data_IF_741022234225
#
_entry.id   IF_741022234225
#
_cell.length_a   1.000
_cell.length_b   1.000
_cell.length_c   1.000
_cell.angle_alpha   90.00
_cell.angle_beta   90.00
_cell.angle_gamma   90.00
#
_symmetry.space_group_name_H-M   'P 1'
#
loop_
_entity.id
_entity.type
_entity.pdbx_description
1 polymer ?
#
# COMPACT_ATOMS: atom_id res chain seq x y z
N UNK A 1 37.15 26.43 18.05
CA UNK A 1 35.76 25.69 18.66
C UNK A 1 34.72 25.63 18.07
N UNK A 2 34.41 27.10 17.52
CA UNK A 2 33.46 27.62 16.36
C UNK A 2 32.90 26.22 15.16
N UNK A 3 33.85 25.76 14.89
CA UNK A 3 33.76 24.87 13.79
C UNK A 3 33.75 23.60 14.20
N UNK A 4 33.85 22.77 15.44
CA UNK A 4 33.88 21.59 15.97
C UNK A 4 32.40 22.16 16.40
N UNK A 5 31.77 22.78 16.76
CA UNK A 5 30.80 23.26 17.75
C UNK A 5 29.47 22.99 16.58
N UNK A 6 29.40 23.57 15.29
CA UNK A 6 29.17 23.64 13.79
C UNK A 6 28.84 22.07 13.45
N UNK A 7 30.06 21.48 13.84
CA UNK A 7 29.97 20.31 13.17
C UNK A 7 29.33 19.41 13.99
N UNK A 8 29.34 19.26 14.95
CA UNK A 8 28.48 18.69 15.95
C UNK A 8 26.66 18.85 15.86
N UNK A 9 26.97 20.28 15.92
CA UNK A 9 25.33 20.22 15.66
C UNK A 9 24.96 19.64 14.01
N UNK A 10 25.75 19.80 12.86
CA UNK A 10 25.19 18.86 12.00
C UNK A 10 24.59 17.73 11.70
N UNK A 11 25.68 17.01 12.37
CA UNK A 11 25.75 15.49 13.16
C UNK A 11 24.69 15.07 13.93
N UNK A 12 24.20 16.32 14.70
CA UNK A 12 22.92 16.09 16.11
C UNK A 12 21.78 16.05 14.73
N UNK A 13 21.73 17.22 14.13
CA UNK A 13 20.48 17.66 12.90
C UNK A 13 20.63 16.15 11.96
N UNK A 14 21.52 16.21 11.61
CA UNK A 14 21.44 14.59 10.27
C UNK A 14 20.94 13.28 10.97
N UNK A 15 21.57 12.63 12.31
CA UNK A 15 21.13 11.72 12.80
C UNK A 15 19.24 12.30 12.96
N UNK A 16 18.94 12.77 13.89
CA UNK A 16 17.63 13.50 14.07
C UNK A 16 16.89 13.28 13.04
N UNK A 17 17.48 13.90 11.36
CA UNK A 17 16.48 13.95 10.43
C UNK A 17 16.25 12.69 9.59
N UNK A 18 17.49 11.59 9.63
CA UNK A 18 17.47 10.30 9.77
C UNK A 18 16.55 9.41 10.34
N UNK A 19 16.22 9.50 11.53
CA UNK A 19 15.44 9.05 12.71
C UNK A 19 14.16 9.84 12.39
N UNK A 20 13.52 10.74 12.33
CA UNK A 20 12.36 11.11 11.70
C UNK A 20 11.74 10.66 10.38
N UNK A 21 13.07 10.72 9.15
CA UNK A 21 12.36 9.68 8.38
C UNK A 21 12.20 8.22 8.55
N UNK A 22 13.07 7.80 9.38
CA UNK A 22 13.32 6.36 9.41
C UNK A 22 11.46 5.98 9.90
N UNK A 23 11.35 6.86 11.21
CA UNK A 23 10.01 6.53 12.07
C UNK A 23 8.61 6.81 11.49
N UNK A 24 8.83 7.97 10.48
CA UNK A 24 7.67 7.99 9.31
C UNK A 24 7.46 7.41 8.21
N UNK A 25 8.48 6.61 7.87
CA UNK A 25 8.88 5.37 6.73
C UNK A 25 7.77 4.27 7.66
N UNK A 26 8.14 3.77 8.64
CA UNK A 26 7.78 2.64 9.47
C UNK A 26 6.48 3.11 9.91
N UNK A 27 6.17 4.09 10.30
CA UNK A 27 3.92 4.31 10.35
C UNK A 27 3.64 4.63 8.99
N UNK A 28 3.81 4.89 8.23
CA UNK A 28 3.81 5.54 6.74
C UNK A 28 3.29 3.80 6.19
N UNK A 29 4.21 2.98 6.11
CA UNK A 29 4.79 1.41 5.18
C UNK A 29 3.60 0.88 6.03
N UNK A 30 3.76 0.44 7.58
CA UNK A 30 2.80 -0.03 8.34
C UNK A 30 1.01 0.30 8.18
N UNK A 31 0.71 1.82 8.38
CA UNK A 31 -0.76 1.94 8.17
C UNK A 31 -1.52 2.03 6.62
N UNK A 32 -0.09 1.91 5.71
CA UNK A 32 -0.94 2.45 4.61
C UNK A 32 -0.80 1.65 3.30
N UNK A 33 -0.13 0.44 3.80
CA UNK A 33 -0.45 -0.80 2.50
C UNK A 33 0.38 -2.19 2.86
N UNK A 34 0.34 -2.30 4.36
CA UNK A 34 0.97 -4.12 4.15
C UNK A 34 0.02 -4.81 5.33
N UNK A 35 -0.32 -3.77 6.36
CA UNK A 35 -0.96 -4.28 7.49
C UNK A 35 0.20 -5.89 8.40
N UNK A 36 -0.13 -5.93 9.23
CA UNK A 36 1.19 -6.91 10.24
C UNK A 36 1.76 -7.91 9.53
N UNK A 37 0.81 -8.56 9.06
CA UNK A 37 1.32 -9.62 7.81
C UNK A 37 1.05 -10.01 6.18
N UNK A 38 1.89 -10.28 5.40
CA UNK A 38 1.29 -10.74 4.53
C UNK A 38 1.78 -12.17 3.56
N UNK A 39 0.88 -12.88 3.26
CA UNK A 39 1.29 -14.33 3.04
C UNK A 39 0.91 -14.20 1.77
N UNK A 40 1.92 -14.76 0.34
CA UNK A 40 1.56 -14.79 -0.61
C UNK A 40 1.48 -16.06 -1.16
N UNK A 41 1.68 -16.42 -2.07
CA UNK A 41 1.57 -18.17 -3.04
C UNK A 41 3.04 -18.58 -3.12
N UNK A 42 3.45 -19.70 -3.48
CA UNK A 42 5.15 -20.11 -3.33
C UNK A 42 5.41 -19.44 -5.11
N UNK A 43 6.57 -18.77 -4.89
CA UNK A 43 7.11 -18.25 -6.05
C UNK A 43 6.53 -16.96 -6.87
N UNK A 44 5.28 -16.26 -5.96
CA UNK A 44 5.12 -14.99 -6.22
C UNK A 44 6.50 -13.70 -5.89
N UNK A 45 6.80 -14.43 -4.96
CA UNK A 45 7.84 -13.09 -4.46
C UNK A 45 8.87 -13.59 -5.76
N UNK A 46 9.56 -14.11 -6.19
CA UNK A 46 10.61 -14.19 -7.25
C UNK A 46 9.53 -14.25 -8.40
N UNK A 47 8.89 -14.27 -9.09
CA UNK A 47 8.01 -13.86 -9.74
C UNK A 47 6.48 -13.22 -9.87
N UNK A 48 6.25 -12.50 -9.51
CA UNK A 48 5.29 -11.44 -9.11
C UNK A 48 4.13 -11.62 -10.60
N UNK A 49 3.27 -12.59 -10.89
CA UNK A 49 2.38 -13.05 -11.87
C UNK A 49 1.57 -12.48 -11.49
N UNK A 50 0.26 -12.24 -11.97
CA UNK A 50 -1.33 -12.19 -11.90
C UNK A 50 -1.59 -13.51 -11.34
N UNK A 51 -1.29 -14.48 -12.53
CA UNK A 51 -1.48 -16.15 -12.30
C UNK A 51 -1.17 -17.22 -11.42
N UNK A 52 -0.05 -16.45 -10.50
CA UNK A 52 0.28 -17.11 -9.56
C UNK A 52 -0.57 -17.10 -8.05
N UNK A 53 -2.09 -17.37 -7.83
CA UNK A 53 -2.77 -16.94 -7.26
C UNK A 53 -2.77 -18.01 -5.89
N UNK A 54 -3.43 -17.84 -4.80
CA UNK A 54 -3.59 -18.62 -3.68
C UNK A 54 -4.68 -18.92 -3.94
N UNK A 55 -4.72 -20.51 -3.91
CA UNK A 55 -6.12 -21.25 -4.11
C UNK A 55 -6.92 -21.04 -2.98
N UNK A 56 -7.86 -20.74 -3.08
CA UNK A 56 -9.03 -20.48 -2.21
C UNK A 56 -8.56 -19.60 -1.25
N UNK A 57 -8.32 -18.42 -1.57
CA UNK A 57 -7.93 -16.71 -0.45
C UNK A 57 -9.38 -16.93 0.51
N UNK A 58 -10.80 -16.70 -0.03
CA UNK A 58 -11.91 -16.57 1.27
C UNK A 58 -11.51 -17.94 2.09
N UNK A 59 -11.29 -18.87 2.03
CA UNK A 59 -11.33 -20.02 3.03
C UNK A 59 -9.87 -19.01 4.23
N UNK A 60 -9.02 -18.90 3.36
CA UNK A 60 -7.92 -18.69 4.24
C UNK A 60 -8.52 -17.10 5.04
N UNK A 61 -9.27 -16.37 4.64
CA UNK A 61 -9.39 -15.17 5.66
C UNK A 61 -10.61 -15.73 6.40
N UNK A 62 -11.69 -16.44 5.97
CA UNK A 62 -12.28 -16.85 7.15
C UNK A 62 -12.09 -17.75 7.84
N UNK A 63 -10.95 -18.34 8.12
CA UNK A 63 -10.05 -19.09 9.22
C UNK A 63 -8.72 -18.51 9.78
N UNK A 64 -8.52 -17.80 9.30
CA UNK A 64 -7.99 -16.02 9.83
C UNK A 64 -8.57 -15.23 10.69
N UNK A 65 -9.47 -15.27 10.32
CA UNK A 65 -10.87 -14.35 10.84
C UNK A 65 -11.33 -14.98 12.35
N UNK A 66 -11.67 -16.26 11.73
CA UNK A 66 -12.16 -17.14 12.94
C UNK A 66 -10.92 -17.32 14.37
N UNK A 67 -9.82 -17.30 13.78
CA UNK A 67 -8.63 -17.10 15.05
C UNK A 67 -8.70 -16.10 15.70
N UNK A 68 -9.26 -14.82 15.19
CA UNK A 68 -8.99 -13.29 15.72
C UNK A 68 -8.52 -12.65 15.05
N UNK A 69 -7.54 -12.96 13.84
CA UNK A 69 -6.61 -11.64 12.96
C UNK A 69 -7.95 -11.83 11.60
N UNK A 70 -7.36 -10.02 11.74
CA UNK A 70 -8.18 -9.51 10.92
C UNK A 70 -7.79 -9.52 9.26
N UNK A 71 -7.66 -9.86 8.42
CA UNK A 71 -7.39 -10.40 7.23
C UNK A 71 -8.21 -10.43 5.90
N UNK A 72 -7.69 -9.63 4.43
CA UNK A 72 -8.50 -9.05 3.40
C UNK A 72 -7.80 -9.86 2.39
N UNK A 73 -8.08 -10.16 0.87
CA UNK A 73 -7.36 -10.81 -0.27
C UNK A 73 -6.87 -9.44 -0.81
N UNK A 74 -5.65 -9.52 -1.44
CA UNK A 74 -5.70 -8.51 -2.65
C UNK A 74 -5.09 -8.79 -3.53
N UNK A 75 -5.17 -8.41 -5.00
CA UNK A 75 -4.67 -9.13 -5.94
C UNK A 75 -4.09 -8.12 -6.92
N UNK A 76 -2.38 -8.18 -6.66
CA UNK A 76 -1.77 -7.11 -7.84
C UNK A 76 -1.61 -7.42 -9.02
N UNK A 77 -1.57 -6.68 -9.66
CA UNK A 77 -1.29 -6.78 -11.49
C UNK A 77 -0.46 -5.64 -11.78
N UNK A 78 0.39 -5.69 -12.71
CA UNK A 78 0.79 -4.54 -13.44
C UNK A 78 0.39 -4.51 -14.91
N UNK A 79 0.30 -3.51 -15.11
CA UNK A 79 -0.60 -2.75 -16.55
C UNK A 79 0.14 -1.40 -16.84
N UNK A 80 -0.70 -1.06 -17.97
CA UNK A 80 0.03 0.21 -18.60
C UNK A 80 -1.66 1.16 -18.65
N UNK A 81 -1.51 2.36 -17.83
CA UNK A 81 -2.42 3.01 -17.78
C UNK A 81 -2.30 4.40 -19.07
N UNK A 82 -3.27 4.04 -19.95
CA UNK A 82 -3.09 5.50 -20.41
C UNK A 82 -4.04 6.21 -20.88
N UNK A 83 -4.24 6.95 -20.40
CA UNK A 83 -5.18 8.35 -20.23
C UNK A 83 -4.61 9.66 -21.49
N UNK A 84 -5.28 9.48 -22.52
CA UNK A 84 -5.06 10.70 -23.80
C UNK A 84 -4.08 10.60 -24.23
N UNK A 85 -3.04 11.59 -24.38
CA UNK A 85 -1.84 11.52 -24.76
C UNK A 85 -0.43 11.33 -24.22
N UNK A 86 -0.52 11.10 -22.38
CA UNK A 86 0.12 10.24 -21.39
C UNK A 86 -0.07 8.40 -21.30
N UNK A 87 1.19 7.93 -20.94
CA UNK A 87 0.86 6.77 -20.89
C UNK A 87 2.02 6.44 -19.69
N UNK A 88 1.49 5.60 -18.65
CA UNK A 88 2.57 5.44 -16.89
C UNK A 88 2.14 4.02 -16.77
N UNK A 89 3.49 3.59 -16.65
CA UNK A 89 3.02 1.87 -15.33
C UNK A 89 2.37 2.17 -14.49
N UNK A 90 1.94 1.26 -14.43
CA UNK A 90 0.68 1.50 -12.75
C UNK A 90 0.86 0.31 -12.18
N UNK A 91 0.39 0.02 -11.01
CA UNK A 91 0.29 -1.20 -10.43
C UNK A 91 -1.23 -1.26 -10.11
N UNK A 92 -1.97 -2.10 -11.08
CA UNK A 92 -3.28 -2.51 -10.28
C UNK A 92 -3.29 -2.67 -9.32
N UNK A 93 -4.53 -2.62 -7.64
CA UNK A 93 -4.80 -3.28 -6.91
C UNK A 93 -5.89 -3.47 -6.98
N UNK A 94 -6.12 -4.86 -6.97
CA UNK A 94 -7.84 -5.27 -6.64
C UNK A 94 -7.99 -5.65 -5.26
N UNK A 95 -8.49 -5.23 -4.62
CA UNK A 95 -9.31 -4.65 -3.15
C UNK A 95 -10.48 -5.89 -2.84
N UNK A 96 -10.53 -6.40 -1.63
CA UNK A 96 -12.30 -6.42 -0.94
C UNK A 96 -12.90 -5.25 -0.27
N UNK A 97 -13.93 -4.22 -0.78
CA UNK A 97 -14.41 -3.22 -0.50
C UNK A 97 -14.95 -3.52 1.00
N UNK A 98 -15.10 -4.95 1.62
CA UNK A 98 -15.84 -5.12 3.21
C UNK A 98 -14.34 -5.50 3.98
N UNK A 99 -13.41 -6.20 3.60
CA UNK A 99 -12.45 -6.57 4.37
C UNK A 99 -11.05 -5.67 4.52
N UNK A 100 -11.12 -4.76 3.25
CA UNK A 100 -9.76 -3.72 3.23
C UNK A 100 -10.28 -2.60 4.06
N UNK A 101 -11.37 -2.26 4.52
CA UNK A 101 -12.10 -1.45 5.29
C UNK A 101 -11.11 -1.64 6.84
N UNK A 102 -11.29 -2.65 7.12
CA UNK A 102 -11.00 -3.30 8.55
C UNK A 102 -9.54 -3.21 8.72
N UNK A 103 -8.90 -3.39 7.26
CA UNK A 103 -7.26 -3.96 7.30
C UNK A 103 -6.22 -2.89 7.26
N UNK A 104 -7.08 -1.62 6.43
CA UNK A 104 -5.77 -0.32 5.71
C UNK A 104 -7.37 1.15 6.18
N UNK A 105 -6.44 2.14 6.10
CA UNK A 105 -6.98 3.44 6.34
C UNK A 105 -6.81 3.90 5.09
N UNK A 106 -6.86 3.25 3.88
CA UNK A 106 -6.47 3.63 2.54
C UNK A 106 -7.86 4.30 2.02
N UNK A 107 -9.25 3.81 2.58
CA UNK A 107 -10.24 5.12 3.01
C UNK A 107 -10.86 6.02 2.75
N UNK A 108 -9.48 6.51 4.10
CA UNK A 108 -9.87 7.60 4.90
C UNK A 108 -8.82 8.27 4.19
N UNK A 109 -8.17 8.42 3.11
CA UNK A 109 -7.26 9.09 2.71
C UNK A 109 -7.02 9.83 1.24
N UNK A 110 -8.78 9.81 1.24
CA UNK A 110 -9.55 10.10 -0.20
C UNK A 110 -9.63 11.79 -0.67
N UNK A 111 -8.38 11.83 -1.12
CA UNK A 111 -8.18 13.91 -1.54
C UNK A 111 -9.11 14.68 -2.21
N UNK A 112 -9.88 13.97 -3.12
CA UNK A 112 -11.27 14.28 -4.04
C UNK A 112 -11.73 13.31 -4.47
N UNK A 113 -13.06 13.34 -4.86
CA UNK A 113 -13.97 12.55 -5.19
C UNK A 113 -14.55 11.27 -3.93
N UNK A 114 -14.97 10.20 -4.34
CA UNK A 114 -15.46 9.02 -3.16
C UNK A 114 -14.95 7.75 -3.39
N UNK A 115 -14.95 7.70 -2.05
CA UNK A 115 -14.43 5.78 -2.50
C UNK A 115 -15.25 4.77 -2.75
N UNK A 116 -14.50 3.84 -3.44
CA UNK A 116 -15.35 2.35 -3.81
C UNK A 116 -16.43 1.95 -3.22
N UNK A 117 -17.56 1.79 -4.19
CA UNK A 117 -18.82 1.44 -3.46
C UNK A 117 -19.08 -0.09 -3.74
N UNK A 118 -19.81 -0.62 -3.25
CA UNK A 118 -20.03 -2.20 -3.88
C UNK A 118 -20.94 -2.41 -4.92
N UNK A 119 -22.01 -1.28 -5.16
CA UNK A 119 -22.53 -1.31 -6.38
C UNK A 119 -22.00 -1.04 -7.78
N UNK A 120 -21.07 -0.47 -7.50
CA UNK A 120 -19.81 0.24 -8.06
C UNK A 120 -18.73 -0.51 -9.16
N UNK A 121 -19.01 -1.78 -10.40
CA UNK A 121 -18.04 -2.91 -10.40
C UNK A 121 -16.96 -2.45 -11.44
N UNK A 122 -16.66 -1.10 -11.72
CA UNK A 122 -15.76 -0.57 -12.72
C UNK A 122 -15.52 0.83 -11.83
N UNK A 123 -15.76 1.16 -10.76
CA UNK A 123 -15.02 1.94 -9.64
C UNK A 123 -13.50 1.92 -9.80
N UNK A 124 -12.56 2.91 -10.19
CA UNK A 124 -11.40 3.07 -9.83
C UNK A 124 -10.91 4.29 -8.78
N UNK A 125 -9.77 4.06 -8.04
CA UNK A 125 -9.37 5.22 -7.64
C UNK A 125 -8.01 5.40 -7.70
N UNK A 126 -7.72 6.51 -7.67
CA UNK A 126 -6.30 6.65 -8.59
C UNK A 126 -5.64 7.71 -8.11
N UNK A 127 -3.71 7.44 -8.08
CA UNK A 127 -2.82 8.11 -6.68
C UNK A 127 -3.12 9.58 -7.43
N UNK A 128 -2.89 10.69 -6.71
CA UNK A 128 -3.11 12.26 -6.77
C UNK A 128 -1.79 12.53 -7.97
N UNK A 129 -0.61 11.82 -8.29
CA UNK A 129 0.45 12.00 -9.28
C UNK A 129 -0.25 11.09 -10.34
N UNK A 130 -0.81 10.21 -10.47
CA UNK A 130 -1.28 9.55 -11.53
C UNK A 130 -2.44 10.28 -11.81
N UNK A 131 -3.27 10.45 -11.39
CA UNK A 131 -4.60 11.24 -11.92
C UNK A 131 -3.95 13.00 -12.43
N UNK A 132 -2.95 13.24 -12.36
CA UNK A 132 -2.40 14.91 -12.51
C UNK A 132 -1.77 14.42 -14.08
N UNK A 133 -1.39 13.08 -14.58
CA UNK A 133 -0.59 12.52 -15.87
C UNK A 133 -1.54 12.70 -16.89
#
# INVERSE_FOLDING_TARGET
MAAMAFACAMMIFFASLMEGMMQGSERSVVSMNLGDIQIHAPGYRDDPDLYTRIENPETLVNKLEADGFRATSRLYAYGLLAANMASSGVQLRGIDMIHEKRTTELYQHVAKGEWLDDGDGLGVVLGKKLAGT
#
